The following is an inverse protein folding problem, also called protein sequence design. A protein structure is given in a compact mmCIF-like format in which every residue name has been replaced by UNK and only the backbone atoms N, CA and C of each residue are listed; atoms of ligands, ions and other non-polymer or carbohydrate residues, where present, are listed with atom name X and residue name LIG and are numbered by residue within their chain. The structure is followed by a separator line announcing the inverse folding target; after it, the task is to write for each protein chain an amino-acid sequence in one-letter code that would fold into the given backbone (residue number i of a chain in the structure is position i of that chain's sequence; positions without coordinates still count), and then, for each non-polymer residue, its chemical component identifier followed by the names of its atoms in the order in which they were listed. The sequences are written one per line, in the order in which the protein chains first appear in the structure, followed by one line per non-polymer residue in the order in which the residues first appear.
data_IF_843050809827
#
_entry.id   IF_843050809827
#
_cell.length_a   1.000
_cell.length_b   1.000
_cell.length_c   1.000
_cell.angle_alpha   90.00
_cell.angle_beta   90.00
_cell.angle_gamma   90.00
#
_symmetry.space_group_name_H-M   'P 1'
#
loop_
_entity.id
_entity.type
_entity.pdbx_description
1 polymer ?
#
# COMPACT_ATOMS: atom_id res chain seq x y z
N UNK A 1 26.26 -9.95 12.02
CA UNK A 1 24.75 -10.65 11.86
C UNK A 1 23.73 -9.93 10.56
N UNK A 2 23.13 -10.54 10.25
CA UNK A 2 22.39 -9.93 9.13
C UNK A 2 20.73 -9.72 9.74
N UNK A 3 20.24 -9.20 9.41
CA UNK A 3 18.90 -8.47 10.23
C UNK A 3 17.83 -9.32 9.46
N UNK A 4 16.98 -10.14 10.45
CA UNK A 4 15.93 -10.86 9.58
C UNK A 4 14.93 -9.68 8.63
N UNK A 5 14.58 -11.11 7.67
CA UNK A 5 14.14 -10.53 6.74
C UNK A 5 12.29 -9.44 6.69
N UNK A 6 11.77 -10.27 7.80
CA UNK A 6 10.53 -9.84 8.17
C UNK A 6 10.47 -8.32 8.95
N UNK A 7 11.70 -7.85 9.43
CA UNK A 7 11.57 -6.61 10.27
C UNK A 7 11.85 -5.70 9.09
N UNK A 8 13.23 -5.76 7.99
CA UNK A 8 13.37 -4.80 6.54
C UNK A 8 12.03 -4.70 5.92
N UNK A 9 10.95 -5.53 6.43
CA UNK A 9 10.01 -5.40 4.84
C UNK A 9 8.74 -4.61 5.97
N UNK A 10 8.43 -4.91 7.24
CA UNK A 10 7.88 -4.02 8.29
C UNK A 10 7.79 -3.05 8.17
N UNK A 11 9.57 -2.13 7.73
CA UNK A 11 10.25 -1.02 8.26
C UNK A 11 9.95 -0.35 6.88
N UNK A 12 9.76 -1.04 5.57
CA UNK A 12 9.68 -0.04 4.44
C UNK A 12 7.86 0.23 4.45
N UNK A 13 7.04 -0.60 4.72
CA UNK A 13 5.57 -0.80 5.04
C UNK A 13 5.27 0.30 5.73
N UNK A 14 5.80 0.34 6.96
CA UNK A 14 5.68 1.41 8.37
C UNK A 14 6.14 2.72 7.56
N UNK A 15 7.84 2.54 6.66
CA UNK A 15 8.11 3.91 6.10
C UNK A 15 6.88 4.22 5.22
N UNK A 16 6.04 3.44 4.42
CA UNK A 16 5.63 4.38 3.58
C UNK A 16 3.75 4.43 4.12
N UNK A 17 3.53 3.96 5.32
CA UNK A 17 2.63 4.34 5.91
C UNK A 17 2.75 5.80 6.70
N UNK A 18 3.97 5.97 6.94
CA UNK A 18 4.17 7.64 7.95
C UNK A 18 4.46 8.38 6.57
N UNK A 19 4.61 7.81 5.04
CA UNK A 19 5.00 8.99 3.86
C UNK A 19 3.21 9.51 3.54
N UNK A 20 2.37 8.59 4.26
CA UNK A 20 1.45 8.83 3.43
C UNK A 20 -0.06 10.25 4.45
N UNK A 21 0.88 9.76 6.20
CA UNK A 21 -0.01 10.45 6.97
C UNK A 21 0.85 12.04 7.54
N UNK A 22 2.21 11.68 6.90
CA UNK A 22 3.50 13.10 7.25
C UNK A 22 3.16 14.34 6.55
N UNK A 23 2.03 14.94 5.95
CA UNK A 23 1.70 16.19 5.33
C UNK A 23 1.67 17.30 7.03
N UNK A 24 3.37 17.53 7.03
CA UNK A 24 3.65 18.10 8.07
C UNK A 24 3.16 19.62 8.28
N UNK A 25 2.69 19.87 9.27
CA UNK A 25 1.51 21.57 10.11
C UNK A 25 1.40 22.78 9.27
N UNK A 26 2.76 22.85 8.69
CA UNK A 26 3.30 24.08 8.26
C UNK A 26 3.31 23.96 6.15
N UNK A 27 3.07 22.85 5.36
CA UNK A 27 3.13 23.19 4.27
C UNK A 27 2.25 21.66 3.60
N UNK A 28 1.34 21.60 3.56
CA UNK A 28 0.84 20.39 3.14
C UNK A 28 1.27 19.91 1.22
N UNK A 29 1.50 19.01 1.04
CA UNK A 29 1.60 18.45 -0.34
C UNK A 29 0.95 18.53 -1.39
N UNK A 30 1.13 19.17 -2.36
CA UNK A 30 -0.17 19.07 -3.50
C UNK A 30 -0.87 18.04 -3.75
N UNK A 31 -2.09 17.84 -3.96
CA UNK A 31 -3.16 17.22 -3.96
C UNK A 31 -2.67 16.01 -5.06
N UNK A 32 -2.08 16.83 -6.35
CA UNK A 32 -1.63 15.31 -7.08
C UNK A 32 -0.14 14.44 -6.54
N UNK A 33 0.38 15.49 -5.69
CA UNK A 33 1.67 14.49 -5.09
C UNK A 33 1.41 13.46 -3.74
N UNK A 34 0.11 13.25 -3.32
CA UNK A 34 -0.62 13.03 -2.51
C UNK A 34 -0.94 11.68 -3.40
N UNK A 35 -1.89 11.86 -4.13
CA UNK A 35 -2.53 10.69 -5.26
C UNK A 35 -1.01 10.02 -5.43
N UNK A 36 -0.21 10.85 -6.11
CA UNK A 36 1.07 9.34 -6.46
C UNK A 36 2.03 8.99 -5.32
N UNK A 37 1.40 9.06 -3.80
CA UNK A 37 1.77 8.34 -2.95
C UNK A 37 1.40 7.43 -2.82
N UNK A 38 -0.45 7.40 -3.06
CA UNK A 38 -1.29 6.71 -2.68
C UNK A 38 -1.10 5.76 -3.60
N UNK A 39 -0.93 5.89 -4.86
CA UNK A 39 -0.40 5.08 -6.23
C UNK A 39 0.34 4.38 -5.95
N UNK A 40 1.94 4.68 -5.20
CA UNK A 40 2.83 4.34 -4.75
C UNK A 40 2.41 3.09 -4.27
N UNK A 41 2.03 3.35 -2.86
CA UNK A 41 1.34 2.66 -1.89
C UNK A 41 0.26 1.51 -2.08
N UNK A 42 -0.52 1.71 -3.03
CA UNK A 42 -1.18 0.71 -3.73
C UNK A 42 -0.27 -0.63 -4.30
N UNK A 43 0.43 0.28 -5.00
CA UNK A 43 1.88 -0.84 -6.05
C UNK A 43 2.16 -1.72 -5.15
N UNK A 44 3.13 -1.12 -3.80
CA UNK A 44 3.72 -1.78 -2.87
C UNK A 44 2.75 -2.46 -2.74
N UNK A 45 1.10 -2.73 -1.44
CA UNK A 45 0.58 -3.38 -1.57
C UNK A 45 0.19 -4.38 -1.87
N UNK A 46 0.46 -4.11 -3.88
CA UNK A 46 0.08 -5.25 -4.60
C UNK A 46 1.36 -6.50 -4.77
N UNK A 47 2.29 -5.41 -4.69
CA UNK A 47 3.55 -6.46 -4.82
C UNK A 47 3.75 -7.45 -3.42
N UNK A 48 3.26 -6.84 -2.61
CA UNK A 48 3.65 -7.89 -1.42
C UNK A 48 1.95 -8.80 -1.34
N UNK A 49 1.03 -8.30 -1.89
CA UNK A 49 -0.25 -9.01 -2.20
C UNK A 49 -0.10 -10.85 -2.70
N UNK A 50 1.24 -9.98 -3.87
CA UNK A 50 1.33 -11.08 -4.99
C UNK A 50 2.13 -12.23 -4.03
N UNK A 51 3.30 -11.71 -3.38
CA UNK A 51 4.20 -12.86 -3.04
C UNK A 51 3.44 -13.55 -2.17
N UNK A 52 2.38 -12.85 -1.21
CA UNK A 52 2.23 -13.97 -0.38
C UNK A 52 0.95 -14.88 -1.11
N UNK A 53 0.29 -14.49 -2.27
CA UNK A 53 -0.51 -15.11 -2.72
C UNK A 53 0.40 -16.31 -3.49
N UNK A 54 1.57 -15.96 -3.78
CA UNK A 54 2.04 -17.04 -4.58
C UNK A 54 3.22 -18.48 -3.31
N UNK A 55 3.20 -17.62 -2.02
CA UNK A 55 4.21 -18.19 -1.09
C UNK A 55 3.91 -18.38 -0.08
N UNK A 56 2.23 -18.18 0.70
CA UNK A 56 1.96 -18.13 1.56
C UNK A 56 1.56 -19.32 1.84
N UNK A 57 1.93 -19.76 3.14
CA UNK A 57 1.03 -21.41 3.19
C UNK A 57 0.76 -21.36 5.05
N UNK A 58 -0.92 -20.99 4.95
CA UNK A 58 -1.70 -21.82 3.94
C UNK A 58 -2.12 -20.40 3.14
N UNK A 59 -2.60 -20.70 1.29
CA UNK A 59 -2.89 -19.68 0.71
C UNK A 59 -4.30 -19.36 1.16
N UNK A 60 -4.37 -17.99 0.74
CA UNK A 60 -5.74 -17.36 1.21
C UNK A 60 -6.19 -16.76 -0.28
N UNK A 61 -7.06 -16.97 -0.29
CA UNK A 61 -7.79 -16.11 -1.50
C UNK A 61 -7.63 -14.56 -1.26
N UNK A 62 -8.03 -14.00 -0.20
CA UNK A 62 -7.66 -12.88 0.23
C UNK A 62 -6.37 -12.16 -0.30
N UNK A 63 -5.66 -13.12 -0.18
CA UNK A 63 -3.91 -12.53 -1.41
C UNK A 63 -4.36 -11.97 -2.84
N UNK A 64 -4.71 -12.66 -3.71
CA UNK A 64 -5.34 -12.91 -4.33
C UNK A 64 -6.06 -11.84 -5.28
N UNK A 65 -7.16 -11.51 -3.98
CA UNK A 65 -7.81 -10.42 -4.39
C UNK A 65 -7.05 -9.20 -4.04
N UNK A 66 -5.86 -8.94 -3.07
CA UNK A 66 -5.35 -7.45 -3.11
C UNK A 66 -4.57 -7.20 -3.74
N UNK A 67 -3.86 -8.14 -4.33
CA UNK A 67 -3.27 -8.08 -5.91
C UNK A 67 -4.78 -7.35 -6.88
N UNK A 68 -5.80 -7.92 -7.49
CA UNK A 68 -6.87 -7.02 -7.97
C UNK A 68 -7.09 -5.78 -7.77
N UNK A 69 -7.36 -5.82 -6.29
CA UNK A 69 -7.72 -4.52 -6.00
C UNK A 69 -6.78 -3.58 -5.98
N UNK A 70 -5.46 -3.74 -5.82
CA UNK A 70 -4.01 -2.66 -6.08
C UNK A 70 -3.91 -2.12 -7.62
N UNK A 71 -3.76 -3.31 -8.42
CA UNK A 71 -4.05 -2.97 -10.22
C UNK A 71 -5.51 -1.92 -10.15
N UNK A 72 -6.09 -2.26 -9.65
CA UNK A 72 -7.76 -1.74 -10.25
C UNK A 72 -7.25 0.06 -9.44
N UNK A 73 -6.71 0.03 -8.21
CA UNK A 73 -6.90 1.75 -7.56
C UNK A 73 -5.21 1.97 -8.14
N UNK A 74 -4.63 1.25 -8.78
CA UNK A 74 -3.21 2.35 -9.49
C UNK A 74 -4.08 2.43 -11.20
N UNK A 75 -4.56 1.80 -11.40
CA UNK A 75 -5.05 2.01 -12.92
C UNK A 75 -6.10 3.26 -12.71
N UNK A 76 -6.49 3.10 -11.91
CA UNK A 76 -7.56 5.04 -11.96
C UNK A 76 -6.72 5.85 -11.25
N UNK A 77 -5.73 5.62 -10.28
CA UNK A 77 -4.92 6.85 -9.86
C UNK A 77 -3.71 7.11 -11.57
N UNK A 78 -3.31 6.29 -12.01
CA UNK A 78 -2.75 6.71 -13.40
C UNK A 78 -3.19 7.97 -14.01
N UNK A 79 -4.25 7.80 -14.20
CA UNK A 79 -5.18 8.52 -15.12
C UNK A 79 -5.19 10.08 -14.32
N UNK A 80 -4.62 10.15 -13.16
CA UNK A 80 -5.02 11.35 -12.40
C UNK A 80 -3.85 12.07 -11.78
N UNK A 81 -2.53 11.37 -12.20
CA UNK A 81 -1.79 11.80 -11.61
C UNK A 81 -0.55 12.34 -12.81
N UNK A 82 -0.78 11.66 -13.58
CA UNK A 82 -0.04 12.38 -15.09
C UNK A 82 1.24 11.29 -15.06
N UNK A 83 1.83 11.30 -15.97
CA UNK A 83 3.52 9.52 -16.51
C UNK A 83 4.30 10.35 -15.55
N UNK A 84 4.94 11.98 -15.59
CA UNK A 84 6.06 12.30 -14.92
C UNK A 84 5.88 12.13 -13.44
N UNK A 85 4.74 12.20 -12.62
CA UNK A 85 4.93 11.87 -11.51
C UNK A 85 4.89 10.43 -11.34
N UNK A 86 3.87 9.48 -12.05
CA UNK A 86 4.04 7.89 -11.98
C UNK A 86 5.66 7.76 -12.40
N UNK A 87 6.82 8.32 -13.33
CA UNK A 87 7.60 7.92 -13.31
C UNK A 87 8.59 8.25 -12.24
N UNK A 88 8.62 9.42 -11.43
CA UNK A 88 9.02 9.87 -10.69
C UNK A 88 9.19 9.22 -9.13
N UNK A 89 7.97 8.61 -8.76
CA UNK A 89 7.54 7.75 -7.67
C UNK A 89 7.57 6.23 -7.81
N UNK A 90 7.63 5.67 -8.97
CA UNK A 90 8.05 4.59 -9.82
C UNK A 90 9.89 4.52 -10.17
N UNK A 91 10.46 5.32 -9.95
CA UNK A 91 11.69 5.42 -10.56
C UNK A 91 12.54 4.90 -8.84
N UNK A 92 11.81 5.25 -7.73
CA UNK A 92 11.94 5.12 -5.85
C UNK A 92 12.05 3.36 -6.13
N UNK A 93 10.64 2.90 -6.79
CA UNK A 93 10.61 1.31 -6.84
C UNK A 93 11.16 0.56 -7.44
N UNK A 94 11.87 1.49 -8.97
CA UNK A 94 12.47 0.53 -10.13
C UNK A 94 14.04 0.64 -10.20
N UNK A 95 14.71 0.37 -9.44
CA UNK A 95 16.46 0.28 -8.78
C UNK A 95 16.17 -1.10 -8.06
N UNK A 96 15.38 -2.27 -8.47
CA UNK A 96 15.49 -3.37 -7.95
C UNK A 96 14.75 -3.10 -6.85
N UNK A 97 14.08 -2.37 -6.43
CA UNK A 97 12.99 -2.61 -4.50
C UNK A 97 11.64 -3.26 -5.07
N UNK A 98 11.07 -3.37 -5.86
CA UNK A 98 10.39 -4.19 -6.38
C UNK A 98 10.60 -5.87 -6.41
N UNK A 99 11.48 -5.93 -7.30
CA UNK A 99 12.21 -7.49 -6.59
C UNK A 99 12.67 -7.38 -5.38
N UNK A 100 13.56 -6.66 -4.81
CA UNK A 100 13.62 -6.66 -3.22
C UNK A 100 12.74 -6.19 -2.26
N UNK A 101 11.57 -6.14 -2.55
CA UNK A 101 10.18 -6.43 -1.76
C UNK A 101 9.72 -7.61 -1.97
N UNK A 102 9.70 -7.92 -3.17
CA UNK A 102 9.30 -9.30 -3.28
C UNK A 102 9.61 -11.01 -2.63
N UNK A 103 11.21 -10.38 -2.95
CA UNK A 103 12.09 -11.27 -2.37
C UNK A 103 11.98 -11.21 -0.44
N UNK A 104 11.85 -10.43 -0.22
CA UNK A 104 11.87 -9.64 1.25
C UNK A 104 10.64 -10.33 2.48
N UNK A 105 9.41 -10.39 1.32
CA UNK A 105 7.77 -11.21 1.58
C UNK A 105 8.61 -12.62 1.55
N UNK A 106 9.01 -12.76 0.30
CA UNK A 106 9.32 -14.61 0.01
C UNK A 106 10.00 -14.98 1.09
N UNK A 107 11.12 -14.25 1.72
CA UNK A 107 11.86 -14.64 2.96
C UNK A 107 11.42 -14.83 3.64
N UNK A 108 10.47 -13.44 4.35
CA UNK A 108 9.47 -13.95 5.65
C UNK A 108 8.51 -14.51 5.66
N UNK A 109 8.19 -14.98 4.62
CA UNK A 109 7.10 -16.24 4.12
C UNK A 109 7.74 -17.70 4.75
N UNK A 110 8.43 -17.90 3.90
CA UNK A 110 9.60 -19.00 4.26
C UNK A 110 10.33 -19.12 5.48
N UNK A 111 10.57 -17.87 6.22
CA UNK A 111 10.99 -17.92 7.72
C UNK A 111 10.01 -18.27 8.63
N UNK A 112 8.95 -17.67 8.83
CA UNK A 112 7.39 -17.30 9.35
C UNK A 112 6.31 -18.04 9.58
N UNK A 113 6.26 -18.87 8.22
CA UNK A 113 5.42 -19.85 7.90
C UNK A 113 5.37 -21.30 9.11
N UNK A 114 5.68 -21.21 9.77
CA UNK A 114 6.14 -22.17 10.41
C UNK A 114 5.44 -21.79 11.99
N UNK A 115 5.19 -20.32 12.24
CA UNK A 115 5.11 -19.53 13.55
C UNK A 115 3.68 -19.04 13.71
N UNK A 116 2.97 -18.49 12.58
CA UNK A 116 1.44 -18.04 12.54
C UNK A 116 1.81 -16.96 12.69
N UNK A 117 3.02 -15.90 12.58
CA UNK A 117 3.34 -14.57 12.69
C UNK A 117 2.44 -13.76 11.60
N UNK A 118 2.22 -12.67 12.26
CA UNK A 118 0.85 -11.51 11.84
C UNK A 118 1.54 -10.64 11.15
N UNK A 119 2.66 -10.53 11.18
CA UNK A 119 3.36 -9.57 10.81
C UNK A 119 3.16 -8.65 9.69
N UNK A 120 3.62 -9.47 8.75
CA UNK A 120 3.02 -8.38 7.54
C UNK A 120 1.40 -7.84 7.50
N UNK A 121 0.63 -9.05 7.88
CA UNK A 121 -0.54 -8.65 8.08
C UNK A 121 -0.84 -7.02 8.50
N UNK A 122 -0.75 -6.83 10.00
CA UNK A 122 -0.62 -6.13 10.96
C UNK A 122 0.17 -4.71 9.71
N UNK A 123 1.64 -5.16 9.30
CA UNK A 123 1.64 -3.71 8.55
C UNK A 123 0.92 -3.39 7.42
N UNK A 124 0.27 -4.53 6.57
CA UNK A 124 -0.53 -4.10 5.67
C UNK A 124 -1.83 -3.58 5.73
N UNK A 125 -2.37 -3.63 7.15
CA UNK A 125 -3.17 -2.79 8.19
C UNK A 125 -2.97 -1.72 8.14
N UNK A 126 -2.09 -1.76 9.06
CA UNK A 126 -1.43 -0.09 8.91
C UNK A 126 -1.52 0.66 7.99
N UNK A 127 -0.86 0.01 7.06
CA UNK A 127 -0.40 0.80 5.13
C UNK A 127 -1.97 1.49 4.81
N UNK A 128 -3.19 0.44 5.21
CA UNK A 128 -4.65 0.61 4.51
C UNK A 128 -4.82 1.39 5.10
N UNK A 129 -5.15 1.49 6.76
CA UNK A 129 -5.55 2.37 7.01
C UNK A 129 -5.02 3.92 6.64
N UNK A 130 -3.75 4.03 6.45
CA UNK A 130 -3.23 5.42 6.39
C UNK A 130 -3.42 5.97 4.81
N UNK A 131 -3.93 5.26 3.79
CA UNK A 131 -4.64 5.06 2.43
C UNK A 131 -5.65 5.45 2.97
N UNK A 132 -6.79 4.88 3.59
CA UNK A 132 -8.14 5.74 3.48
C UNK A 132 -7.99 6.83 4.39
N UNK A 133 -7.27 7.11 5.54
CA UNK A 133 -7.46 8.42 6.13
C UNK A 133 -6.58 9.27 4.75
N UNK A 134 -5.87 9.18 4.28
CA UNK A 134 -5.62 10.02 3.38
C UNK A 134 -6.45 10.41 1.94
N UNK A 135 -7.16 9.21 1.21
CA UNK A 135 -7.97 9.65 0.27
C UNK A 135 -9.45 10.20 0.94
N UNK A 136 -9.33 9.84 1.51
CA UNK A 136 -10.87 10.22 2.43
C UNK A 136 -10.47 11.81 2.97
N UNK A 137 -9.38 12.68 3.57
CA UNK A 137 -9.06 13.54 3.49
C UNK A 137 -8.39 14.19 1.93
N UNK A 138 -7.85 13.70 1.11
CA UNK A 138 -8.35 14.12 -0.63
C UNK A 138 -9.19 14.55 -1.12
N UNK A 139 -10.68 13.43 -0.53
CA UNK A 139 -11.97 13.64 -0.81
C UNK A 139 -12.12 15.09 -0.28
N UNK A 140 -11.81 15.45 1.04
CA UNK A 140 -12.79 16.25 1.16
C UNK A 140 -11.59 18.02 0.83
N UNK A 141 -10.97 17.61 0.57
CA UNK A 141 -9.54 18.87 0.14
C UNK A 141 -10.04 19.60 -1.10
N UNK A 142 -10.63 20.97 -0.40
CA UNK A 142 -11.06 22.30 -1.66
C UNK A 142 -9.80 22.78 -2.58
N UNK A 143 -8.21 22.12 -2.11
CA UNK A 143 -7.31 22.64 -3.24
C UNK A 143 -7.48 21.46 -3.83
N UNK A 144 -7.91 20.36 -4.28
CA UNK A 144 -8.18 19.30 -5.09
C UNK A 144 -9.00 19.95 -6.58
N UNK A 145 -8.54 19.91 -7.63
CA UNK A 145 -9.38 19.96 -8.84
C UNK A 145 -10.42 18.18 -8.69
N UNK A 146 -11.98 18.45 -9.31
CA UNK A 146 -12.70 17.94 -9.12
C UNK A 146 -12.34 16.71 -9.50
N UNK A 147 -11.58 16.31 -10.42
CA UNK A 147 -11.05 14.94 -10.99
C UNK A 147 -10.42 14.07 -9.99
N UNK A 148 -9.42 14.79 -9.55
CA UNK A 148 -8.58 14.42 -8.28
C UNK A 148 -8.83 13.76 -7.07
N UNK A 149 -10.58 14.77 -6.77
CA UNK A 149 -11.11 14.19 -5.42
C UNK A 149 -12.02 13.30 -6.28
N UNK A 150 -12.62 12.99 -7.05
CA UNK A 150 -13.16 12.20 -8.21
C UNK A 150 -12.54 10.86 -7.90
N UNK A 151 -10.95 10.55 -8.18
CA UNK A 151 -9.93 9.59 -8.15
C UNK A 151 -10.02 8.90 -6.94
N UNK A 152 -9.64 10.42 -5.96
CA UNK A 152 -9.25 9.43 -4.50
C UNK A 152 -10.86 9.09 -4.00
N UNK A 153 -12.27 9.52 -4.15
CA UNK A 153 -13.19 8.75 -3.78
C UNK A 153 -13.24 6.78 -4.59
N UNK A 154 -13.05 7.20 -6.06
CA UNK A 154 -13.08 5.92 -6.76
C UNK A 154 -11.97 4.80 -5.94
N UNK A 155 -11.02 4.86 -5.58
CA UNK A 155 -10.48 4.18 -5.41
C UNK A 155 -10.37 4.13 -3.62
N UNK A 156 -11.41 5.08 -2.87
CA UNK A 156 -11.08 4.64 -1.29
C UNK A 156 -12.11 3.18 -1.05
N UNK A 157 -12.81 2.40 -1.74
CA UNK A 157 -13.80 1.36 -1.54
C UNK A 157 -12.52 0.67 -1.69
N UNK A 158 -11.60 0.68 -2.79
CA UNK A 158 -10.17 -0.32 -2.85
C UNK A 158 -9.38 -0.43 -1.39
N UNK A 159 -9.22 1.27 -0.99
CA UNK A 159 -8.19 0.74 0.45
C UNK A 159 -9.09 0.31 1.73
N UNK A 160 -10.48 0.58 1.72
CA UNK A 160 -11.17 -0.40 2.85
C UNK A 160 -11.16 -1.85 2.41
N UNK A 161 -11.33 -2.27 1.42
CA UNK A 161 -11.56 -3.23 0.90
C UNK A 161 -10.14 -4.24 1.74
N UNK A 162 -9.06 -3.76 1.37
CA UNK A 162 -7.60 -4.53 1.26
C UNK A 162 -7.53 -4.01 3.18
N UNK A 163 -8.02 -3.31 3.66
CA UNK A 163 -7.86 -3.11 5.30
C UNK A 163 -8.35 -3.99 5.48
N UNK A 164 -9.91 -4.55 5.16
CA UNK A 164 -10.54 -5.50 5.92
C UNK A 164 -9.89 -6.84 5.75
N UNK A 165 -9.36 -6.86 4.37
CA UNK A 165 -8.90 -8.51 4.22
C UNK A 165 -7.71 -9.02 4.74
N UNK A 166 -6.83 -7.69 5.22
CA UNK A 166 -5.53 -8.14 6.20
C UNK A 166 -6.21 -7.87 7.77
N UNK A 167 -7.50 -8.19 8.11
CA UNK A 167 -8.02 -8.18 9.24
C UNK A 167 -8.01 -6.74 9.73
N UNK A 168 -8.28 -5.76 9.37
CA UNK A 168 -8.66 -4.59 9.83
C UNK A 168 -9.91 -4.42 10.34
N UNK A 169 -10.90 -5.24 10.79
CA UNK A 169 -11.99 -5.62 11.39
C UNK A 169 -12.00 -6.42 11.98
N UNK A 170 -11.41 -6.97 12.34
CA UNK A 170 -11.10 -8.41 13.61
C UNK A 170 -10.76 -7.81 14.40
N UNK A 171 -11.52 -6.63 15.16
CA UNK A 171 -11.77 -6.12 16.59
C UNK A 171 -12.68 -6.34 16.55
N UNK A 172 -13.78 -6.92 15.74
CA UNK A 172 -15.16 -6.84 16.04
C UNK A 172 -15.88 -8.51 15.80
N UNK A 173 -15.10 -9.37 16.34
CA UNK A 173 -15.61 -10.27 17.34
C UNK A 173 -15.95 -11.01 18.88
#
# INVERSE_FOLDING_TARGET
MSEPPGRRLREVLAHEARALTAPAADRPAPPVVLLARARRAFAIAGLVSLALAEHALPARDAHALGVRLTDAACAVLDSAVGPELITAYRADLGRGEAGYLAQLAELHLAFHAQAGDTVIDDAMVTLSASLCDLLDALTANERAIPEQRGAARAVAGHARELWALYGGDAGGW
#
